data_IF_953442648502
#
_entry.id   IF_953442648502
#
_cell.length_a   1.000
_cell.length_b   1.000
_cell.length_c   1.000
_cell.angle_alpha   90.00
_cell.angle_beta   90.00
_cell.angle_gamma   90.00
#
_symmetry.space_group_name_H-M   'P 1'
#
loop_
_entity.id
_entity.type
_entity.pdbx_description
1 polymer ?
#
# COMPACT_ATOMS: atom_id res chain seq x y z
N UNK A 1 -28.75 -2.33 -6.42
CA UNK A 1 -29.28 -2.90 -7.50
C UNK A 1 -28.97 -3.82 -7.76
N UNK A 2 -30.02 -4.98 -8.29
CA UNK A 2 -29.34 -6.46 -8.53
C UNK A 2 -28.77 -6.61 -9.60
N UNK A 3 -27.60 -7.34 -9.75
CA UNK A 3 -26.71 -7.66 -11.18
C UNK A 3 -27.01 -8.77 -11.76
N UNK A 4 -27.12 -9.96 -11.02
CA UNK A 4 -27.89 -11.11 -11.40
C UNK A 4 -28.29 -11.75 -10.70
N UNK A 5 -29.14 -12.38 -10.68
CA UNK A 5 -29.59 -13.73 -10.05
C UNK A 5 -29.87 -15.04 -10.11
N UNK A 6 -29.02 -16.43 -9.87
CA UNK A 6 -29.07 -17.55 -11.07
C UNK A 6 -29.28 -18.84 -9.89
N UNK A 7 -30.04 -19.59 -10.46
CA UNK A 7 -30.23 -21.15 -9.60
C UNK A 7 -28.92 -21.93 -10.40
N UNK A 8 -28.44 -22.86 -9.55
CA UNK A 8 -27.75 -23.74 -10.16
C UNK A 8 -27.76 -25.13 -9.32
N UNK A 9 -27.85 -25.97 -10.18
CA UNK A 9 -28.05 -27.39 -9.58
C UNK A 9 -27.06 -28.32 -9.71
N UNK A 10 -26.45 -29.20 -9.30
CA UNK A 10 -25.14 -30.47 -9.23
C UNK A 10 -24.02 -29.99 -10.17
N UNK A 11 -23.85 -28.63 -10.18
CA UNK A 11 -22.69 -27.84 -10.09
C UNK A 11 -22.81 -26.93 -11.78
N UNK A 12 -24.01 -27.49 -12.25
CA UNK A 12 -24.52 -26.86 -13.62
C UNK A 12 -25.50 -25.62 -13.45
N UNK A 13 -25.62 -24.76 -14.37
CA UNK A 13 -26.17 -23.60 -14.42
C UNK A 13 -27.65 -23.83 -14.80
N UNK A 14 -28.43 -23.33 -13.87
CA UNK A 14 -30.04 -24.43 -14.48
C UNK A 14 -30.89 -22.66 -14.98
N UNK A 15 -31.01 -21.49 -14.32
CA UNK A 15 -31.37 -20.88 -15.40
C UNK A 15 -31.08 -19.46 -14.49
N UNK A 16 -31.41 -18.33 -15.02
CA UNK A 16 -31.64 -16.86 -14.38
C UNK A 16 -33.28 -16.75 -13.63
N UNK A 17 -33.05 -16.17 -12.75
CA UNK A 17 -34.28 -16.42 -11.70
C UNK A 17 -34.69 -15.15 -11.24
N UNK A 18 -35.95 -14.57 -11.07
CA UNK A 18 -36.42 -13.37 -10.47
C UNK A 18 -36.03 -13.26 -8.91
N UNK A 19 -35.77 -12.11 -8.25
CA UNK A 19 -35.83 -12.35 -6.56
C UNK A 19 -36.77 -12.97 -6.05
N UNK A 20 -38.26 -12.61 -6.93
CA UNK A 20 -39.48 -13.12 -5.90
C UNK A 20 -39.34 -14.85 -5.74
N UNK A 21 -38.69 -15.98 -6.93
CA UNK A 21 -38.21 -16.65 -7.34
C UNK A 21 -37.68 -17.69 -6.24
N UNK A 22 -36.48 -16.68 -5.65
CA UNK A 22 -35.35 -17.14 -4.88
C UNK A 22 -35.72 -18.42 -3.84
N UNK A 23 -36.53 -18.30 -2.96
CA UNK A 23 -37.25 -19.15 -2.07
C UNK A 23 -37.86 -20.77 -2.57
N UNK A 24 -37.72 -21.00 -4.00
CA UNK A 24 -38.51 -21.85 -4.56
C UNK A 24 -37.09 -22.72 -4.90
N UNK A 25 -35.98 -22.16 -5.53
CA UNK A 25 -34.89 -22.67 -5.34
C UNK A 25 -33.90 -23.13 -4.57
N UNK A 26 -34.01 -22.62 -3.58
CA UNK A 26 -32.85 -22.36 -2.26
C UNK A 26 -34.03 -23.68 -1.27
N UNK A 27 -34.89 -24.09 -1.46
CA UNK A 27 -35.91 -25.26 -1.07
C UNK A 27 -35.60 -26.27 -1.40
N UNK A 28 -35.24 -26.14 -3.30
CA UNK A 28 -34.62 -27.65 -3.60
C UNK A 28 -33.64 -27.95 -3.34
N UNK A 29 -33.75 -29.99 -2.63
CA UNK A 29 -32.21 -30.64 -3.05
C UNK A 29 -31.36 -30.35 -3.68
N UNK A 30 -29.71 -30.14 -3.70
CA UNK A 30 -28.57 -30.26 -4.36
C UNK A 30 -28.64 -28.29 -5.19
N UNK A 31 -29.67 -27.55 -5.37
CA UNK A 31 -29.79 -26.19 -5.55
C UNK A 31 -29.46 -25.62 -4.93
N UNK A 32 -28.22 -24.81 -5.24
CA UNK A 32 -27.95 -23.32 -4.29
C UNK A 32 -28.28 -21.99 -5.30
N UNK A 33 -28.43 -20.49 -5.17
CA UNK A 33 -28.46 -19.37 -5.57
C UNK A 33 -27.53 -18.31 -5.34
N UNK A 34 -26.95 -17.93 -6.75
CA UNK A 34 -25.95 -17.02 -6.14
C UNK A 34 -26.75 -15.71 -6.92
N UNK A 35 -27.14 -15.03 -5.87
CA UNK A 35 -27.49 -13.10 -6.18
C UNK A 35 -25.94 -12.58 -5.94
N UNK A 36 -25.88 -11.48 -7.03
CA UNK A 36 -24.88 -10.62 -7.42
C UNK A 36 -25.84 -9.02 -6.92
N UNK A 37 -25.33 -7.81 -6.17
CA UNK A 37 -26.01 -7.18 -5.78
C UNK A 37 -25.24 -5.99 -5.79
N UNK A 38 -24.93 -4.39 -6.44
CA UNK A 38 -24.27 -3.36 -6.63
C UNK A 38 -24.80 -2.54 -6.35
N UNK A 39 -23.93 -2.29 -4.96
CA UNK A 39 -24.33 -0.63 -4.05
C UNK A 39 -26.34 -0.89 -3.75
N UNK A 40 -26.42 -1.88 -3.16
CA UNK A 40 -27.73 -2.24 -2.61
C UNK A 40 -28.37 -0.74 -1.55
N UNK A 41 -30.26 -0.91 -1.41
CA UNK A 41 -30.29 0.12 -0.85
C UNK A 41 -31.07 -0.52 0.97
N UNK A 42 -30.94 -0.14 1.81
CA UNK A 42 -31.01 -0.79 2.77
C UNK A 42 -32.65 -1.61 2.71
N UNK A 43 -33.03 -1.06 1.75
CA UNK A 43 -34.83 -1.70 1.96
C UNK A 43 -34.45 -3.20 0.87
N UNK A 44 -33.63 -2.99 -0.64
CA UNK A 44 -33.24 -4.50 -1.24
C UNK A 44 -32.55 -5.50 -0.09
N UNK A 45 -31.31 -4.89 0.87
CA UNK A 45 -30.77 -5.58 1.49
C UNK A 45 -31.94 -6.26 2.73
N UNK A 46 -32.64 -5.75 3.19
CA UNK A 46 -34.31 -6.37 4.25
C UNK A 46 -34.63 -7.55 3.04
N UNK A 47 -34.80 -6.94 2.15
CA UNK A 47 -35.45 -8.23 1.40
C UNK A 47 -35.01 -9.42 1.27
N UNK A 48 -33.30 -9.37 0.57
CA UNK A 48 -32.81 -10.27 1.30
C UNK A 48 -32.32 -11.31 2.32
N UNK A 49 -32.47 -10.26 3.02
CA UNK A 49 -32.16 -10.73 4.99
C UNK A 49 -33.47 -11.34 5.23
N UNK A 50 -34.40 -10.99 4.39
CA UNK A 50 -35.68 -12.31 4.57
C UNK A 50 -35.51 -13.47 3.90
N UNK A 51 -35.97 -13.09 2.53
CA UNK A 51 -35.11 -14.23 2.04
C UNK A 51 -34.60 -15.71 1.82
N UNK A 52 -33.31 -15.37 2.48
CA UNK A 52 -32.16 -16.36 3.57
C UNK A 52 -32.27 -16.10 4.24
N UNK A 53 -32.89 -15.99 5.08
CA UNK A 53 -32.81 -15.58 6.75
C UNK A 53 -31.32 -15.19 7.50
N UNK A 54 -30.67 -13.98 7.15
CA UNK A 54 -29.51 -13.61 7.42
C UNK A 54 -29.72 -12.95 8.67
N UNK A 55 -28.99 -13.17 9.31
CA UNK A 55 -28.09 -12.76 10.77
C UNK A 55 -28.29 -11.15 10.88
N UNK A 56 -29.30 -10.26 11.71
CA UNK A 56 -29.46 -9.15 11.62
C UNK A 56 -28.01 -8.43 11.99
N UNK A 57 -27.37 -8.55 12.71
CA UNK A 57 -25.96 -7.82 12.67
C UNK A 57 -25.49 -7.82 11.61
N UNK A 58 -25.32 -8.85 10.29
CA UNK A 58 -24.33 -9.15 9.36
C UNK A 58 -25.33 -7.92 8.07
N UNK A 59 -26.86 -7.71 8.20
CA UNK A 59 -27.01 -6.72 6.99
C UNK A 59 -26.88 -5.55 7.91
N UNK A 60 -27.09 -4.87 8.92
CA UNK A 60 -26.49 -4.14 9.44
C UNK A 60 -25.15 -3.43 9.48
N UNK A 61 -23.85 -4.52 9.44
CA UNK A 61 -22.99 -4.22 8.70
C UNK A 61 -22.78 -3.80 7.08
N UNK A 62 -23.30 -4.79 6.62
CA UNK A 62 -23.24 -4.57 5.31
C UNK A 62 -24.25 -3.41 4.75
N UNK A 63 -25.17 -2.75 5.52
CA UNK A 63 -25.63 -1.38 5.32
C UNK A 63 -24.72 -0.17 5.83
N UNK A 64 -24.19 -0.02 6.76
CA UNK A 64 -23.02 0.87 7.31
C UNK A 64 -21.71 1.32 6.42
N UNK A 65 -21.13 -0.27 6.16
CA UNK A 65 -20.12 -0.10 4.91
C UNK A 65 -19.15 0.46 5.93
N UNK A 66 -17.88 0.49 5.43
CA UNK A 66 -16.67 0.92 5.88
C UNK A 66 -16.09 -0.40 7.28
N UNK A 67 -16.65 -1.47 7.00
CA UNK A 67 -16.31 -2.48 7.99
C UNK A 67 -14.68 -2.58 7.32
N UNK A 68 -14.05 -3.29 8.48
CA UNK A 68 -12.97 -3.81 8.38
C UNK A 68 -13.06 -5.67 7.68
N UNK A 69 -12.08 -5.84 6.70
CA UNK A 69 -12.20 -7.24 5.94
C UNK A 69 -12.43 -8.47 7.46
N UNK A 70 -13.17 -9.30 7.46
CA UNK A 70 -13.68 -9.50 8.33
C UNK A 70 -14.05 -11.27 7.69
N UNK A 71 -14.32 -12.79 8.48
CA UNK A 71 -14.45 -13.57 8.18
C UNK A 71 -15.68 -14.06 9.12
N UNK A 72 -16.65 -14.33 9.15
CA UNK A 72 -17.01 -14.72 10.79
C UNK A 72 -18.32 -15.82 10.55
N UNK A 73 -18.66 -16.54 11.44
CA UNK A 73 -19.81 -18.09 11.45
C UNK A 73 -20.61 -17.90 11.87
N UNK A 74 -21.67 -17.00 11.99
CA UNK A 74 -22.99 -17.06 12.34
C UNK A 74 -24.42 -18.47 12.06
N UNK A 75 -23.79 -19.63 12.63
CA UNK A 75 -24.64 -21.11 12.43
C UNK A 75 -24.00 -21.81 11.07
N UNK A 76 -24.62 -21.92 10.58
CA UNK A 76 -24.61 -22.72 9.48
C UNK A 76 -24.25 -22.07 8.14
N UNK A 77 -24.35 -20.36 8.73
CA UNK A 77 -24.06 -19.58 7.59
C UNK A 77 -22.24 -18.74 7.71
N UNK A 78 -22.05 -18.04 6.63
CA UNK A 78 -20.46 -17.18 6.90
C UNK A 78 -20.97 -16.38 6.42
N UNK A 79 -20.45 -14.80 6.91
CA UNK A 79 -20.19 -13.31 6.54
C UNK A 79 -18.87 -13.15 6.49
N UNK A 80 -18.68 -12.88 4.82
CA UNK A 80 -17.10 -12.23 4.84
C UNK A 80 -16.80 -10.94 4.05
N UNK A 81 -16.44 -9.66 4.66
CA UNK A 81 -16.18 -8.37 4.09
C UNK A 81 -14.26 -8.80 3.56
N UNK A 82 -14.42 -8.29 2.42
CA UNK A 82 -13.58 -8.26 1.23
C UNK A 82 -13.17 -6.40 1.16
N UNK A 83 -12.33 -5.97 1.45
CA UNK A 83 -11.75 -4.22 0.75
C UNK A 83 -11.50 -4.91 -1.00
N UNK A 84 -12.24 -3.89 -1.35
CA UNK A 84 -11.80 -3.77 -3.15
C UNK A 84 -10.73 -2.91 -3.47
N UNK A 85 -9.11 -2.29 -3.57
CA UNK A 85 -8.37 -1.70 -3.71
C UNK A 85 -8.76 -1.65 -5.14
N UNK A 86 -8.73 -0.09 -5.71
CA UNK A 86 -9.00 0.45 -6.99
C UNK A 86 -8.15 1.31 -7.31
N UNK A 87 -7.21 1.79 -7.93
CA UNK A 87 -6.64 2.96 -8.15
C UNK A 87 -7.79 4.35 -8.50
N UNK A 88 -7.54 5.22 -7.77
CA UNK A 88 -8.33 6.53 -7.58
C UNK A 88 -8.04 7.23 -9.10
N UNK A 89 -9.22 7.56 -10.10
CA UNK A 89 -9.31 8.18 -11.07
C UNK A 89 -8.75 9.90 -11.18
N UNK A 90 -9.17 10.07 -10.03
CA UNK A 90 -9.05 11.69 -9.55
C UNK A 90 -6.93 11.78 -9.25
N UNK A 91 -6.56 11.01 -8.45
CA UNK A 91 -5.33 10.89 -7.65
C UNK A 91 -4.61 9.38 -8.24
N UNK A 92 -3.68 9.10 -8.97
CA UNK A 92 -3.82 7.80 -9.52
C UNK A 92 -2.42 7.39 -8.56
N UNK A 93 -2.11 8.36 -7.32
CA UNK A 93 -1.21 7.97 -6.32
C UNK A 93 -2.61 7.43 -5.14
N UNK A 94 -3.30 7.21 -5.34
CA UNK A 94 -4.38 7.21 -4.10
C UNK A 94 -5.05 6.15 -4.42
N UNK A 95 -5.97 5.10 -3.35
CA UNK A 95 -6.73 3.55 -3.88
C UNK A 95 -8.44 4.51 -3.15
N UNK A 96 -8.83 4.33 -4.24
CA UNK A 96 -10.43 4.00 -3.73
C UNK A 96 -10.61 2.36 -3.12
N UNK A 97 -10.80 2.91 -1.86
CA UNK A 97 -11.43 1.44 -1.07
C UNK A 97 -12.89 0.80 -1.26
N UNK A 98 -12.78 -0.12 -1.89
CA UNK A 98 -14.88 -0.16 -2.16
C UNK A 98 -15.04 -1.86 -1.25
N UNK A 99 -16.11 -2.36 -0.84
CA UNK A 99 -16.17 -3.61 0.04
C UNK A 99 -17.05 -4.35 -0.88
N UNK A 100 -17.15 -5.56 -0.38
CA UNK A 100 -17.36 -6.51 -1.39
C UNK A 100 -18.21 -7.78 -0.03
N UNK A 101 -19.41 -7.56 0.28
CA UNK A 101 -20.02 -8.13 1.30
C UNK A 101 -20.73 -9.70 0.79
N UNK A 102 -20.14 -10.67 1.34
CA UNK A 102 -20.47 -12.32 0.68
C UNK A 102 -21.17 -13.02 1.74
N UNK A 103 -22.31 -13.02 1.53
CA UNK A 103 -23.33 -14.08 2.76
C UNK A 103 -23.33 -15.12 2.35
N UNK A 104 -22.86 -16.24 3.23
CA UNK A 104 -23.11 -17.68 2.62
C UNK A 104 -23.70 -18.91 3.14
N UNK A 105 -24.64 -19.23 2.58
CA UNK A 105 -25.38 -20.63 3.01
C UNK A 105 -25.23 -21.85 2.64
N UNK A 106 -25.85 -22.83 3.15
CA UNK A 106 -25.46 -24.04 2.29
C UNK A 106 -25.85 -24.41 1.27
N UNK A 107 -26.98 -23.38 0.52
CA UNK A 107 -27.46 -23.28 -0.83
C UNK A 107 -28.09 -21.51 -1.31
N UNK A 108 -26.91 -21.00 -0.72
CA UNK A 108 -27.15 -19.76 -1.27
C UNK A 108 -25.52 -18.85 -1.26
N UNK A 109 -25.22 -18.18 -2.19
CA UNK A 109 -24.54 -16.89 -2.02
C UNK A 109 -24.52 -15.54 -2.33
N UNK A 110 -24.70 -14.78 -1.49
CA UNK A 110 -25.50 -13.00 -2.12
C UNK A 110 -24.01 -12.43 -1.66
N UNK A 111 -23.80 -12.30 -2.75
CA UNK A 111 -22.26 -11.07 -3.21
C UNK A 111 -23.09 -9.89 -3.33
N UNK A 112 -22.66 -8.83 -2.07
CA UNK A 112 -22.93 -7.44 -2.34
C UNK A 112 -21.38 -6.50 -2.60
N UNK A 113 -21.39 -5.81 -3.71
CA UNK A 113 -20.33 -5.02 -3.75
C UNK A 113 -21.04 -3.56 -3.57
N UNK A 114 -20.10 -2.80 -2.70
CA UNK A 114 -20.42 -1.48 -2.54
C UNK A 114 -18.70 -0.56 -3.16
N UNK A 115 -19.37 0.54 -3.37
CA UNK A 115 -18.02 2.00 -3.88
C UNK A 115 -17.21 1.21 -4.55
N UNK A 116 -17.43 -0.05 -5.75
CA UNK A 116 -16.66 -0.31 -6.44
C UNK A 116 -17.44 -0.45 -8.15
N UNK A 117 -16.40 0.27 -8.93
CA UNK A 117 -16.33 -0.22 -10.33
C UNK A 117 -16.09 -1.52 -10.83
N UNK A 118 -15.36 -2.61 -10.62
CA UNK A 118 -14.94 -3.34 -11.00
C UNK A 118 -15.90 -4.47 -10.50
N UNK A 119 -16.23 -5.29 -11.58
CA UNK A 119 -17.89 -6.55 -11.58
C UNK A 119 -16.62 -8.08 -11.17
N UNK A 120 -17.70 -8.95 -10.80
CA UNK A 120 -16.88 -10.12 -10.82
C UNK A 120 -17.80 -11.48 -12.18
N UNK A 121 -17.82 -10.63 -13.08
CA UNK A 121 -18.79 -11.28 -14.11
C UNK A 121 -17.51 -12.41 -14.52
N UNK A 122 -16.51 -12.22 -14.61
CA UNK A 122 -15.42 -12.97 -14.89
C UNK A 122 -15.59 -14.55 -14.26
N UNK A 123 -15.52 -14.08 -12.99
CA UNK A 123 -15.31 -14.95 -11.86
C UNK A 123 -16.70 -16.02 -11.97
N UNK A 124 -17.89 -15.62 -12.16
CA UNK A 124 -19.01 -16.30 -12.35
C UNK A 124 -18.68 -17.39 -13.62
N UNK A 125 -18.28 -16.44 -14.93
CA UNK A 125 -17.85 -17.27 -15.81
C UNK A 125 -17.23 -18.47 -15.55
N UNK A 126 -15.91 -18.36 -14.92
CA UNK A 126 -15.14 -19.14 -14.64
C UNK A 126 -15.58 -20.38 -13.88
N UNK A 127 -16.12 -20.09 -12.74
CA UNK A 127 -16.81 -21.09 -12.00
C UNK A 127 -18.54 -21.70 -12.58
N UNK A 128 -18.66 -21.32 -13.64
CA UNK A 128 -19.92 -22.57 -14.94
C UNK A 128 -18.87 -23.21 -15.76
N UNK A 129 -17.69 -22.51 -15.86
CA UNK A 129 -16.97 -23.86 -16.60
C UNK A 129 -16.12 -24.40 -16.01
N UNK A 130 -16.31 -24.81 -14.76
CA UNK A 130 -15.78 -25.99 -13.82
C UNK A 130 -16.92 -26.53 -13.06
N UNK A 131 -17.85 -27.40 -13.66
CA UNK A 131 -18.91 -27.95 -13.12
C UNK A 131 -18.91 -28.78 -11.97
N UNK A 132 -17.25 -29.72 -12.14
CA UNK A 132 -16.81 -30.65 -10.87
C UNK A 132 -16.24 -29.87 -9.42
N UNK A 133 -16.07 -28.39 -9.76
CA UNK A 133 -15.92 -27.71 -8.54
C UNK A 133 -16.97 -27.16 -8.23
N UNK A 134 -17.92 -26.51 -8.95
CA UNK A 134 -19.11 -25.88 -8.78
C UNK A 134 -19.88 -26.69 -8.25
N UNK A 135 -20.29 -28.34 -7.94
CA UNK A 135 -20.74 -29.21 -7.28
C UNK A 135 -20.18 -29.21 -5.49
N UNK A 136 -19.22 -28.41 -5.27
CA UNK A 136 -18.98 -27.64 -3.88
C UNK A 136 -20.01 -26.84 -3.68
N UNK A 137 -20.63 -26.45 -4.57
CA UNK A 137 -21.82 -25.55 -4.14
C UNK A 137 -21.31 -24.23 -3.72
N UNK A 138 -22.04 -23.83 -2.49
CA UNK A 138 -21.75 -22.21 -1.76
C UNK A 138 -20.51 -21.96 -1.83
N UNK A 139 -19.41 -22.77 -1.16
CA UNK A 139 -18.29 -22.77 -0.68
C UNK A 139 -17.52 -22.39 -2.00
N UNK A 140 -17.45 -23.39 -2.55
CA UNK A 140 -16.61 -22.85 -4.23
C UNK A 140 -16.54 -21.69 -4.66
N UNK A 141 -18.07 -20.76 -4.88
CA UNK A 141 -18.42 -19.45 -4.77
C UNK A 141 -17.45 -18.94 -4.05
N UNK A 142 -17.83 -18.90 -2.75
CA UNK A 142 -16.72 -18.03 -1.80
C UNK A 142 -15.61 -18.11 -2.48
N UNK A 143 -14.90 -19.27 -2.33
CA UNK A 143 -13.38 -19.73 -2.58
C UNK A 143 -13.17 -18.46 -3.84
N UNK A 144 -13.58 -19.02 -4.94
CA UNK A 144 -13.95 -17.91 -6.50
C UNK A 144 -13.76 -16.29 -5.97
N UNK A 145 -14.55 -15.64 -5.56
CA UNK A 145 -14.82 -14.52 -4.95
C UNK A 145 -13.52 -14.06 -3.93
N UNK A 146 -12.84 -14.45 -3.49
CA UNK A 146 -12.12 -14.54 -2.45
C UNK A 146 -10.53 -14.00 -3.23
N UNK A 147 -10.86 -15.37 -3.89
CA UNK A 147 -8.90 -15.84 -4.96
C UNK A 147 -9.93 -14.47 -5.91
N UNK A 148 -10.63 -14.05 -6.70
CA UNK A 148 -10.51 -12.57 -7.53
C UNK A 148 -10.17 -11.65 -6.62
N UNK A 149 -10.67 -11.56 -5.45
CA UNK A 149 -10.06 -9.96 -4.66
C UNK A 149 -8.62 -10.14 -4.32
N UNK A 150 -7.99 -11.61 -3.67
CA UNK A 150 -6.43 -11.39 -3.50
C UNK A 150 -5.79 -11.44 -4.59
N UNK A 151 -6.08 -11.61 -6.15
CA UNK A 151 -5.18 -11.85 -7.02
C UNK A 151 -5.29 -10.49 -7.22
N UNK A 152 -6.13 -9.52 -7.37
CA UNK A 152 -6.16 -7.73 -7.79
C UNK A 152 -5.55 -6.97 -6.69
N UNK A 153 -4.55 -7.93 -5.57
CA UNK A 153 -4.08 -6.90 -4.80
C UNK A 153 -2.55 -7.04 -5.09
N UNK A 154 -1.89 -8.20 -5.92
CA UNK A 154 -0.62 -8.40 -6.71
C UNK A 154 -0.25 -6.91 -7.37
N UNK A 155 -0.96 -6.88 -8.72
CA UNK A 155 -0.57 -5.54 -9.50
C UNK A 155 -0.37 -4.32 -8.49
N UNK A 156 -1.41 -4.19 -7.43
CA UNK A 156 -1.02 -3.22 -6.26
C UNK A 156 0.18 -3.02 -5.49
N UNK A 157 0.43 -4.33 -5.23
CA UNK A 157 2.27 -4.20 -4.48
C UNK A 157 2.87 -4.28 -5.38
N UNK A 158 3.18 -4.68 -6.35
CA UNK A 158 3.85 -4.24 -7.59
C UNK A 158 4.38 -3.04 -7.90
N UNK A 159 3.16 -2.23 -8.16
CA UNK A 159 3.37 -0.69 -8.34
C UNK A 159 4.27 -0.12 -7.02
N UNK A 160 3.21 -0.41 -6.38
CA UNK A 160 4.23 0.16 -4.57
C UNK A 160 5.75 -0.19 -4.53
N UNK A 161 6.09 -1.26 -4.88
CA UNK A 161 7.49 -1.80 -5.14
C UNK A 161 8.38 -1.15 -6.26
N UNK A 162 7.57 -0.98 -7.09
CA UNK A 162 8.21 -0.41 -8.35
C UNK A 162 8.53 1.35 -7.97
N UNK A 163 7.50 1.94 -7.37
CA UNK A 163 7.53 3.16 -7.03
C UNK A 163 8.40 3.67 -5.72
N UNK A 164 8.94 2.39 -5.08
CA UNK A 164 9.93 2.56 -3.59
C UNK A 164 11.52 2.18 -4.40
N UNK A 165 11.77 1.24 -4.99
CA UNK A 165 12.66 1.74 -6.18
C UNK A 165 13.22 2.43 -7.02
N UNK A 166 12.45 3.42 -7.52
CA UNK A 166 12.53 4.57 -8.05
C UNK A 166 13.06 5.67 -7.45
N UNK A 167 12.12 5.88 -5.94
CA UNK A 167 12.25 6.48 -4.77
C UNK A 167 14.11 6.04 -3.81
N UNK A 168 14.11 4.80 -3.94
CA UNK A 168 15.58 4.43 -3.40
C UNK A 168 16.69 5.40 -4.39
N UNK A 169 16.60 4.91 -5.79
CA UNK A 169 17.63 5.25 -6.94
C UNK A 169 17.61 6.80 -7.05
N UNK A 170 16.45 7.08 -6.99
CA UNK A 170 17.08 8.90 -6.83
C UNK A 170 17.27 9.53 -5.32
N UNK A 171 17.16 9.00 -3.93
CA UNK A 171 18.51 9.05 -2.85
C UNK A 171 19.10 9.29 -3.01
N UNK A 172 19.98 8.39 -4.24
CA UNK A 172 21.44 8.84 -4.32
C UNK A 172 21.32 9.54 -5.56
N UNK A 173 20.89 10.17 -5.84
CA UNK A 173 20.98 11.71 -7.60
C UNK A 173 21.03 12.66 -6.40
N UNK A 174 21.58 13.52 -6.69
CA UNK A 174 21.78 14.44 -5.42
C UNK A 174 20.51 15.43 -5.48
N UNK A 175 19.47 15.36 -6.35
CA UNK A 175 18.04 16.09 -6.88
C UNK A 175 16.98 15.60 -5.75
N UNK A 176 16.63 16.68 -4.84
CA UNK A 176 15.34 16.99 -4.26
C UNK A 176 14.96 16.27 -2.64
N UNK A 177 16.03 16.21 -1.54
CA UNK A 177 15.52 15.41 -0.81
C UNK A 177 14.76 15.43 0.27
N UNK A 178 14.02 16.53 0.15
CA UNK A 178 12.81 16.79 1.07
C UNK A 178 11.63 16.18 0.22
N UNK A 179 11.25 16.48 -1.19
CA UNK A 179 10.45 15.82 -1.59
C UNK A 179 10.41 14.09 -1.88
N UNK A 180 11.64 13.27 -1.62
CA UNK A 180 11.88 12.13 -1.48
C UNK A 180 11.00 11.45 -0.60
N UNK A 181 11.44 12.45 0.95
CA UNK A 181 10.55 12.07 2.27
C UNK A 181 8.88 12.24 2.44
N UNK A 182 8.89 13.21 1.41
CA UNK A 182 6.98 13.39 1.16
C UNK A 182 6.56 12.12 0.71
N UNK A 183 7.21 11.74 -0.73
CA UNK A 183 6.89 10.38 -1.46
C UNK A 183 6.99 9.23 -0.70
N UNK A 184 7.80 8.85 0.06
CA UNK A 184 8.42 7.79 0.96
C UNK A 184 7.10 7.64 1.81
N UNK A 185 6.95 8.50 2.32
CA UNK A 185 5.83 8.68 3.58
C UNK A 185 3.91 8.62 2.93
N UNK A 186 3.80 8.89 2.06
CA UNK A 186 2.57 9.09 1.00
C UNK A 186 2.98 7.42 0.69
N UNK A 187 4.10 6.70 0.25
CA UNK A 187 4.01 5.39 -0.28
C UNK A 187 3.75 4.43 1.10
N UNK A 188 4.26 4.80 2.47
CA UNK A 188 3.62 4.28 3.41
C UNK A 188 2.40 4.71 3.92
N UNK A 189 2.08 5.81 3.54
CA UNK A 189 0.28 5.60 3.73
C UNK A 189 -0.46 4.25 2.96
N UNK A 190 -0.05 3.96 1.19
CA UNK A 190 -0.53 3.37 0.66
C UNK A 190 -0.52 1.76 0.79
N UNK A 191 0.82 1.59 1.42
CA UNK A 191 1.65 0.49 1.82
C UNK A 191 0.52 -0.41 3.23
N UNK A 192 0.15 0.91 3.91
CA UNK A 192 -0.77 0.38 5.19
C UNK A 192 -2.22 0.51 4.56
N UNK A 193 -2.93 0.87 3.65
CA UNK A 193 -4.46 0.75 3.24
C UNK A 193 -4.04 -0.64 2.58
N UNK A 194 -3.29 -1.47 1.72
CA UNK A 194 -3.07 -2.45 1.34
C UNK A 194 -2.95 -3.75 2.96
N UNK A 195 -2.79 -3.38 3.73
CA UNK A 195 -2.07 -3.97 4.95
C UNK A 195 -3.38 -4.14 5.80
N UNK A 196 -4.68 -3.19 6.13
CA UNK A 196 -5.62 -3.17 6.36
C UNK A 196 -6.49 -4.19 5.70
N UNK A 197 -6.31 -4.00 4.04
CA UNK A 197 -7.52 -4.93 3.39
C UNK A 197 -6.77 -6.60 3.54
N UNK A 198 -5.40 -6.89 3.95
CA UNK A 198 -4.76 -8.16 4.04
C UNK A 198 -4.85 -8.89 5.34
N UNK A 199 -3.85 -8.16 6.13
CA UNK A 199 -4.26 -8.40 7.66
C UNK A 199 -5.27 -9.47 8.48
N UNK A 200 -6.72 -9.13 8.19
CA UNK A 200 -7.47 -9.23 8.82
C UNK A 200 -7.87 -10.64 8.54
N UNK A 201 -7.76 -10.73 6.71
CA UNK A 201 -8.42 -11.68 5.90
C UNK A 201 -7.28 -12.84 6.39
N UNK A 202 -6.17 -13.02 6.07
CA UNK A 202 -4.92 -13.92 6.83
C UNK A 202 -5.37 -14.73 8.38
N UNK A 203 -5.43 -13.81 8.58
CA UNK A 203 -5.82 -14.37 10.53
C UNK A 203 -7.66 -15.09 10.36
N UNK A 204 -8.51 -14.75 9.47
CA UNK A 204 -9.67 -15.08 8.73
C UNK A 204 -9.87 -16.32 8.49
N UNK A 205 -8.48 -16.60 6.79
CA UNK A 205 -8.76 -17.57 6.28
C UNK A 205 -8.17 -18.74 6.54
N UNK A 206 -7.59 -18.67 7.46
CA UNK A 206 -6.70 -20.08 7.92
C UNK A 206 -8.03 -20.96 8.84
N UNK A 207 -9.39 -20.57 9.39
CA UNK A 207 -10.32 -21.27 9.48
C UNK A 207 -11.22 -21.95 8.65
N UNK A 208 -11.29 -21.02 7.45
CA UNK A 208 -11.75 -22.08 6.25
C UNK A 208 -10.97 -22.97 5.38
N UNK A 209 -9.35 -23.32 5.75
CA UNK A 209 -8.65 -24.99 5.63
C UNK A 209 -8.56 -25.49 6.64
N UNK A 210 -8.33 -25.14 7.94
CA UNK A 210 -7.63 -25.66 8.81
C UNK A 210 -8.44 -25.99 9.71
N UNK A 211 -8.33 -26.83 10.97
CA UNK A 211 -9.09 -27.05 12.69
C UNK A 211 -10.24 -27.39 11.70
N UNK A 212 -11.10 -26.13 12.64
CA UNK A 212 -12.68 -26.69 12.70
C UNK A 212 -12.77 -25.86 11.78
N UNK A 213 -12.87 -26.40 10.46
CA UNK A 213 -13.56 -26.29 8.93
C UNK A 213 -15.19 -26.27 9.02
N UNK A 214 -15.86 -24.25 8.42
CA UNK A 214 -16.93 -24.70 8.38
C UNK A 214 -17.92 -25.64 7.44
N UNK A 215 -18.59 -26.25 7.45
CA UNK A 215 -19.36 -27.43 6.60
C UNK A 215 -19.75 -26.93 4.92
N UNK A 216 -19.66 -25.71 5.37
CA UNK A 216 -20.04 -24.97 3.56
C UNK A 216 -18.67 -24.83 3.17
N UNK A 217 -17.59 -24.64 3.42
CA UNK A 217 -16.25 -24.84 2.86
C UNK A 217 -15.60 -26.44 3.09
N UNK A 218 -16.04 -27.25 3.45
CA UNK A 218 -15.89 -28.99 3.04
C UNK A 218 -15.87 -29.33 1.19
N UNK A 219 -15.18 -29.70 1.15
CA UNK A 219 -14.81 -29.86 -0.07
C UNK A 219 -14.21 -28.84 -0.61
N UNK A 220 -14.12 -27.48 -0.10
CA UNK A 220 -13.06 -26.38 -1.26
C UNK A 220 -11.69 -25.92 -0.51
N UNK A 221 -11.32 -26.94 0.82
CA UNK A 221 -10.23 -26.72 1.99
C UNK A 221 -9.16 -26.23 1.15
N UNK A 222 -8.57 -26.92 0.00
CA UNK A 222 -7.20 -27.25 -0.72
C UNK A 222 -7.27 -25.49 -1.37
N UNK A 223 -8.28 -25.31 -2.17
CA UNK A 223 -8.17 -23.61 -2.54
C UNK A 223 -8.64 -22.51 -1.66
N UNK A 224 -8.94 -22.92 -0.40
CA UNK A 224 -8.74 -22.16 0.56
C UNK A 224 -7.52 -21.88 1.15
N UNK A 225 -6.68 -22.81 1.16
CA UNK A 225 -5.54 -22.89 1.55
C UNK A 225 -4.69 -21.79 0.13
N UNK A 226 -4.63 -22.09 -0.64
CA UNK A 226 -3.99 -21.25 -1.74
C UNK A 226 -4.36 -19.69 -1.50
N UNK A 227 -5.83 -19.57 -1.10
CA UNK A 227 -5.88 -18.14 -0.87
C UNK A 227 -4.89 -17.90 0.24
N UNK A 228 -4.78 -18.56 1.51
CA UNK A 228 -3.89 -18.13 2.87
C UNK A 228 -2.69 -18.39 2.08
N UNK A 229 -2.32 -19.08 1.47
CA UNK A 229 -0.53 -18.49 1.22
C UNK A 229 -0.73 -17.75 0.06
N UNK A 230 -1.50 -16.79 -1.17
CA UNK A 230 -1.05 -15.79 -1.59
C UNK A 230 -1.40 -14.58 -0.47
N UNK A 231 -2.26 -15.28 0.37
CA UNK A 231 -2.76 -13.40 2.02
C UNK A 231 -1.53 -13.44 2.11
N UNK A 232 -0.56 -14.99 2.71
CA UNK A 232 0.91 -14.69 3.98
C UNK A 232 2.11 -14.10 2.78
N UNK A 233 1.80 -14.14 1.38
CA UNK A 233 3.15 -14.23 1.04
C UNK A 233 2.94 -12.29 0.12
N UNK A 234 1.64 -11.68 0.39
CA UNK A 234 1.17 -10.55 0.34
C UNK A 234 1.71 -9.84 1.54
N UNK A 235 1.34 -10.27 2.53
CA UNK A 235 1.55 -9.99 4.02
C UNK A 235 2.79 -9.70 3.97
N UNK A 236 4.29 -10.27 4.05
CA UNK A 236 5.40 -10.62 3.92
C UNK A 236 5.81 -9.28 2.98
N UNK A 237 5.61 -9.00 1.77
CA UNK A 237 6.36 -7.99 0.89
C UNK A 237 5.25 -6.91 1.45
N UNK A 238 4.82 -6.44 1.90
CA UNK A 238 4.08 -5.32 2.73
C UNK A 238 5.09 -5.40 3.60
N UNK A 239 5.25 -6.18 5.12
CA UNK A 239 6.22 -5.78 5.42
C UNK A 239 7.52 -5.41 5.39
N UNK A 240 8.00 -6.31 4.29
CA UNK A 240 9.33 -6.02 3.59
C UNK A 240 9.58 -4.90 3.15
N UNK A 241 8.50 -4.68 2.48
CA UNK A 241 8.42 -2.50 2.13
C UNK A 241 8.02 -1.94 2.78
N UNK A 242 7.64 -1.83 4.24
CA UNK A 242 7.53 -1.09 5.19
C UNK A 242 8.83 -0.63 5.86
N UNK A 243 9.61 -1.86 6.02
CA UNK A 243 11.05 -2.19 6.78
C UNK A 243 12.16 -1.49 5.44
N UNK A 244 12.01 -1.63 4.17
CA UNK A 244 12.93 -0.62 3.36
C UNK A 244 12.04 0.25 3.36
N UNK A 245 10.94 1.16 3.53
CA UNK A 245 10.45 2.81 3.41
C UNK A 245 11.51 2.93 4.74
N UNK A 246 11.20 2.59 5.87
CA UNK A 246 11.89 2.88 7.31
C UNK A 246 13.42 3.09 7.31
N UNK A 247 14.25 2.25 6.61
CA UNK A 247 15.62 2.55 6.08
C UNK A 247 15.91 3.71 5.02
N UNK A 248 15.32 3.63 4.00
CA UNK A 248 15.12 4.48 2.89
C UNK A 248 14.96 6.20 3.46
N UNK A 249 14.12 6.45 4.86
CA UNK A 249 13.88 7.70 5.29
C UNK A 249 15.28 7.75 6.25
N UNK A 250 15.80 7.05 6.91
CA UNK A 250 17.14 7.47 7.44
C UNK A 250 18.16 7.43 6.39
N UNK A 251 18.50 6.70 5.40
CA UNK A 251 19.49 7.06 4.42
C UNK A 251 19.52 8.78 3.91
N UNK A 252 18.01 9.08 3.34
CA UNK A 252 18.12 10.22 3.15
C UNK A 252 18.50 11.59 4.16
N UNK A 253 17.54 11.03 5.44
CA UNK A 253 18.00 11.89 6.52
C UNK A 253 19.83 11.93 6.90
N UNK A 254 20.42 11.19 6.27
CA UNK A 254 21.93 10.82 6.38
C UNK A 254 22.15 11.38 5.45
N UNK A 255 22.04 11.41 4.06
CA UNK A 255 22.36 12.36 2.86
C UNK A 255 22.24 13.67 2.88
N UNK A 256 21.35 14.16 3.46
CA UNK A 256 21.30 15.87 3.73
C UNK A 256 22.20 16.50 4.61
N UNK A 257 22.39 15.65 6.27
CA UNK A 257 23.47 15.73 7.04
C UNK A 257 24.98 15.75 6.66
N UNK A 258 25.09 14.77 5.53
CA UNK A 258 26.49 14.86 4.92
C UNK A 258 26.35 16.02 4.01
N UNK A 259 25.24 16.83 3.03
CA UNK A 259 25.68 17.70 2.35
C UNK A 259 25.58 19.13 2.95
N UNK A 260 25.00 19.25 4.00
CA UNK A 260 25.14 20.24 4.39
C UNK A 260 26.79 20.18 5.74
N UNK A 261 27.01 19.38 5.98
CA UNK A 261 28.20 18.99 6.41
C UNK A 261 29.72 19.73 5.37
N UNK A 262 28.91 19.33 3.90
CA UNK A 262 30.38 19.78 2.94
C UNK A 262 29.96 21.22 2.46
N UNK A 263 28.76 22.10 2.58
CA UNK A 263 28.40 23.12 2.47
C UNK A 263 29.16 23.81 3.90
N UNK A 264 28.72 23.32 4.88
CA UNK A 264 29.97 24.32 6.04
C UNK A 264 31.25 24.13 6.49
N UNK A 265 31.68 22.89 5.57
CA UNK A 265 33.18 23.07 5.56
C UNK A 265 33.61 23.90 4.31
N UNK A 266 32.94 24.11 2.87
CA UNK A 266 33.18 25.22 2.12
C UNK A 266 33.47 26.48 2.63
N UNK A 267 32.06 27.00 3.58
CA UNK A 267 31.92 28.23 4.27
C UNK A 267 33.02 28.20 5.06
N UNK A 268 33.62 27.51 6.01
CA UNK A 268 34.78 27.99 6.89
C UNK A 268 35.82 28.00 6.30
N UNK A 269 35.87 27.23 5.23
CA UNK A 269 37.56 27.39 4.29
C UNK A 269 37.60 28.67 3.71
N UNK A 270 36.40 29.24 3.55
CA UNK A 270 36.65 30.63 2.97
C UNK A 270 36.64 31.60 3.54
N UNK A 271 35.76 31.38 4.68
CA UNK A 271 36.28 32.18 6.11
C UNK A 271 37.61 32.14 6.82
N UNK A 272 38.38 30.85 7.02
CA UNK A 272 39.50 30.96 6.92
C UNK A 272 40.56 31.56 6.14
N UNK A 273 40.23 31.30 5.06
CA UNK A 273 41.05 31.85 4.30
C UNK A 273 41.32 33.59 4.20
N UNK A 274 39.64 34.06 4.30
CA UNK A 274 39.22 35.44 4.41
C UNK A 274 40.32 36.07 6.05
N UNK A 275 39.91 35.53 6.86
CA UNK A 275 40.27 35.35 8.02
C UNK A 275 42.19 35.94 8.37
N UNK A 276 42.69 34.75 7.66
CA UNK A 276 44.20 35.26 7.25
C UNK A 276 44.60 36.25 6.64
N UNK A 277 43.95 36.83 5.57
CA UNK A 277 44.37 37.60 4.56
C UNK A 277 44.05 39.18 5.60
N UNK A 278 43.06 39.30 6.08
CA UNK A 278 42.52 40.02 7.44
C UNK A 278 43.66 40.21 8.17
N UNK A 279 43.65 39.18 9.30
CA UNK A 279 44.70 39.61 10.50
C UNK A 279 46.24 40.46 9.99
N UNK A 280 46.75 39.59 8.67
CA UNK A 280 48.04 40.22 8.11
C UNK A 280 47.67 41.84 7.65
N UNK A 281 46.64 42.15 6.84
CA UNK A 281 46.29 43.34 6.68
C UNK A 281 46.22 43.97 7.91
N UNK A 282 45.50 43.55 8.96
CA UNK A 282 44.85 43.89 10.18
C UNK A 282 46.71 44.57 11.01
N UNK A 283 47.88 43.88 10.77
CA UNK A 283 48.53 44.00 11.90
C UNK A 283 49.34 44.63 11.01
N UNK A 284 49.50 44.79 9.70
CA UNK A 284 50.17 46.53 8.97
C UNK A 284 49.64 47.64 9.14
N UNK A 285 48.11 47.58 9.91
CA UNK A 285 47.32 48.51 9.76
C UNK A 285 46.99 49.00 10.92
N UNK A 286 48.08 48.93 12.03
CA UNK A 286 48.49 49.06 13.30
C UNK A 286 49.17 50.42 12.89
N UNK A 287 48.79 51.21 14.08
CA UNK A 287 49.51 52.66 14.04
C UNK A 287 50.68 52.44 15.15
N UNK A 288 51.30 51.72 15.28
CA UNK A 288 52.64 51.92 15.63
C UNK A 288 53.95 52.59 15.55
N UNK A 289 54.67 53.16 16.27
CA UNK A 289 55.56 53.95 15.86
C UNK A 289 56.89 53.60 15.27
N UNK A 290 57.05 52.36 15.72
CA UNK A 290 58.17 51.10 15.67
C UNK A 290 57.68 50.25 14.87
N UNK A 291 57.65 50.69 13.17
CA UNK A 291 57.14 49.14 12.40
C UNK A 291 58.10 49.82 11.18
N UNK A 292 59.22 48.33 11.08
CA UNK A 292 60.45 49.10 10.28
C UNK A 292 59.85 48.85 8.74
N UNK A 293 58.58 48.06 8.62
CA UNK A 293 58.61 47.31 7.68
C UNK A 293 57.74 48.62 6.48
N UNK A 294 57.21 49.47 7.37
CA UNK A 294 56.53 50.81 6.63
C UNK A 294 56.88 51.51 6.04
N UNK A 295 58.18 51.75 6.57
CA UNK A 295 59.13 52.47 5.70
C UNK A 295 60.56 52.42 4.57
N UNK A 296 60.16 50.60 4.93
CA UNK A 296 61.03 50.15 3.26
C UNK A 296 60.33 50.33 2.44
N UNK A 297 61.11 50.80 0.99
CA UNK A 297 60.43 51.58 -0.61
C UNK A 297 59.92 49.81 -1.03
N UNK A 298 59.75 48.58 -0.70
CA UNK A 298 59.49 47.69 -1.28
C UNK A 298 58.50 46.62 0.01
N UNK A 299 58.17 47.72 1.05
CA UNK A 299 57.42 46.86 2.14
C UNK A 299 56.16 46.75 1.86
N UNK A 300 55.41 47.45 0.93
CA UNK A 300 53.94 47.60 0.43
C UNK A 300 53.85 46.10 -0.39
N UNK A 301 54.92 45.79 -1.42
CA UNK A 301 54.65 44.75 -2.37
C UNK A 301 55.16 43.55 -1.55
N UNK A 302 55.76 43.26 -0.41
CA UNK A 302 56.05 42.43 -0.10
C UNK A 302 55.39 41.73 1.04
N UNK A 303 54.33 42.82 1.65
CA UNK A 303 53.14 42.72 2.68
C UNK A 303 51.99 42.11 1.14
N UNK A 304 51.31 42.26 0.49
CA UNK A 304 50.90 41.91 -0.43
C UNK A 304 50.86 40.48 -1.09
N UNK A 305 52.19 40.60 -1.34
CA UNK A 305 53.03 39.07 -1.75
C UNK A 305 53.13 37.96 -0.54
N UNK A 306 52.85 38.97 0.46
CA UNK A 306 52.73 37.53 1.53
C UNK A 306 51.43 37.24 2.00
N UNK A 307 50.56 38.21 2.33
CA UNK A 307 49.04 37.80 1.92
C UNK A 307 48.65 36.86 0.65
N UNK A 308 49.04 37.51 -0.33
CA UNK A 308 48.75 36.51 -1.57
C UNK A 308 49.31 35.02 -1.63
N UNK A 309 50.65 35.05 -0.85
CA UNK A 309 51.05 33.99 -0.14
C UNK A 309 50.58 32.81 0.68
N UNK A 310 50.19 33.64 1.49
CA UNK A 310 49.49 32.97 2.82
C UNK A 310 47.97 32.51 2.39
N UNK A 311 47.01 33.47 1.61
CA UNK A 311 45.83 32.79 0.65
C UNK A 311 46.03 31.41 0.10
N UNK A 312 46.83 31.72 -0.71
CA UNK A 312 47.21 30.51 -2.02
C UNK A 312 47.29 29.66 -1.07
N UNK A 313 48.52 29.34 -0.35
CA UNK A 313 49.00 27.99 0.27
C UNK A 313 47.61 27.34 1.51
N UNK A 314 46.36 28.30 1.86
CA UNK A 314 45.40 27.73 2.69
C UNK A 314 44.55 27.29 1.58
N UNK A 315 44.55 28.19 0.73
CA UNK A 315 42.86 27.67 -0.65
C UNK A 315 44.05 26.57 -1.22
N UNK A 316 45.46 25.94 -1.54
CA UNK A 316 45.97 24.94 -2.17
C UNK A 316 45.26 23.87 -0.76
N UNK A 317 45.72 23.94 0.22
CA UNK A 317 45.23 23.10 1.22
C UNK A 317 44.41 22.19 1.52
N UNK A 318 43.21 23.18 1.50
CA UNK A 318 41.86 23.39 1.60
C UNK A 318 41.26 22.51 0.56
N UNK A 319 41.88 23.01 -1.02
CA UNK A 319 41.46 22.09 -2.05
C UNK A 319 42.33 20.68 -1.93
N UNK A 320 43.30 20.20 -1.72
CA UNK A 320 43.55 19.02 -0.96
C UNK A 320 43.20 18.21 -0.28
N UNK A 321 42.58 19.07 0.81
CA UNK A 321 41.90 17.94 1.52
C UNK A 321 40.36 18.13 1.47
N UNK A 322 39.80 18.44 -0.01
CA UNK A 322 38.27 18.11 -0.40
C UNK A 322 37.07 19.45 0.25
N UNK A 323 37.66 20.36 0.85
CA UNK A 323 36.98 21.61 1.37
C UNK A 323 36.48 22.68 0.52
N UNK A 324 37.15 22.54 -0.42
CA UNK A 324 36.72 23.66 -2.30
C UNK A 324 36.92 22.70 -2.74
#
# INVERSE_FOLDING_TARGET
MLINCVAYQDGAKLRDISAADISEYVSQPGCFVWVAMQDATPEELDEMGEEFGLHELTIEDARHGHQRPKIEEYGDSLFVVLHLLQPDPQDAKDFLVGELNVFVGPNYVLSVRNQSSTGFLGVRARCEREPDLLRNGAGFVLYALMDAVVDRYFPVIDALEDELENIEKQIFSEDAPRANIQRLYELKQRAMVLRHAVAPLLEGSGKLHGGRVPQICMGSQEYFRDVSDHLVRINASIDAMRDTIGTAIQVNLSMVTINEGEVTKRLAAWAAIFAICTAFAGIWGMNFEHMPELKWRYGYAVALGIIAAAGSVTFYRFRRAGWI
#
